data_IF_894767986967
#
_entry.id   IF_894767986967
#
_cell.length_a   1.000
_cell.length_b   1.000
_cell.length_c   1.000
_cell.angle_alpha   90.00
_cell.angle_beta   90.00
_cell.angle_gamma   90.00
#
_symmetry.space_group_name_H-M   'P 1'
#
loop_
_entity.id
_entity.type
_entity.pdbx_description
1 polymer ?
#
# COMPACT_ATOMS: atom_id res chain seq x y z
N UNK A 1 2.99 -5.44 -3.90
CA UNK A 1 3.19 -5.52 -5.68
C UNK A 1 2.13 -5.37 -6.35
N UNK A 2 1.71 -4.09 -7.07
CA UNK A 2 0.23 -4.61 -7.59
C UNK A 2 0.87 -4.33 -9.54
N UNK A 3 -0.40 -4.77 -9.40
CA UNK A 3 -0.94 -5.40 -11.06
C UNK A 3 -2.18 -5.40 -10.98
N UNK A 4 -2.97 -5.72 -12.77
CA UNK A 4 -4.48 -6.03 -12.83
C UNK A 4 -4.39 -7.54 -12.04
N UNK A 5 -5.84 -7.17 -11.36
CA UNK A 5 -5.94 -8.86 -10.61
C UNK A 5 -4.87 -8.89 -9.93
N UNK A 6 -4.14 -8.16 -8.83
CA UNK A 6 -3.03 -8.86 -7.70
C UNK A 6 -4.20 -9.15 -6.65
N UNK A 7 -3.63 -9.97 -6.47
CA UNK A 7 -3.69 -11.09 -5.22
C UNK A 7 -3.66 -10.34 -3.67
N UNK A 8 -4.59 -10.07 -2.51
CA UNK A 8 -4.21 -9.89 -1.18
C UNK A 8 -3.45 -10.88 -0.39
N UNK A 9 -2.99 -12.12 -1.05
CA UNK A 9 -2.45 -12.54 -0.36
C UNK A 9 -1.44 -12.46 0.27
N UNK A 10 -0.54 -12.24 -0.72
CA UNK A 10 0.97 -11.50 0.14
C UNK A 10 0.60 -10.27 0.71
N UNK A 11 0.08 -9.66 0.99
CA UNK A 11 -0.27 -8.61 1.80
C UNK A 11 -0.76 -9.10 3.24
N UNK A 12 -2.01 -10.03 3.08
CA UNK A 12 -1.99 -10.91 4.26
C UNK A 12 -1.08 -11.71 5.26
N UNK A 13 -0.41 -12.40 4.46
CA UNK A 13 0.98 -12.91 5.10
C UNK A 13 1.47 -12.35 5.23
N UNK A 14 2.23 -11.43 5.17
CA UNK A 14 2.89 -9.99 6.05
C UNK A 14 2.08 -9.60 6.74
N UNK A 15 1.08 -9.38 6.82
CA UNK A 15 0.22 -8.69 8.07
C UNK A 15 0.12 -10.40 9.34
N UNK A 16 -0.32 -11.13 9.02
CA UNK A 16 -0.81 -12.82 9.83
C UNK A 16 0.95 -12.83 10.51
N UNK A 17 2.16 -12.64 9.66
CA UNK A 17 3.36 -12.75 10.47
C UNK A 17 4.07 -11.43 11.05
N UNK A 18 3.06 -10.64 11.55
CA UNK A 18 3.28 -9.66 12.00
C UNK A 18 4.45 -8.67 11.76
N UNK A 19 4.65 -8.01 10.60
CA UNK A 19 5.85 -7.59 10.08
C UNK A 19 5.42 -6.10 10.74
N UNK A 20 6.21 -5.29 10.89
CA UNK A 20 5.78 -3.72 11.92
C UNK A 20 5.73 -2.72 10.49
N UNK A 21 5.81 -3.11 9.31
CA UNK A 21 5.65 -2.61 8.12
C UNK A 21 6.14 -3.10 6.81
N UNK A 22 4.61 -2.79 5.94
CA UNK A 22 4.51 -3.10 4.68
C UNK A 22 4.93 -1.78 3.41
N UNK A 23 5.90 -2.16 2.72
CA UNK A 23 5.92 -1.72 1.54
C UNK A 23 5.19 -1.68 0.20
N UNK A 24 4.15 -1.07 -0.61
CA UNK A 24 3.54 -1.37 -1.38
C UNK A 24 4.15 -0.66 -2.66
N UNK A 25 4.56 -1.40 -3.84
CA UNK A 25 4.86 -0.88 -5.49
C UNK A 25 3.57 -0.95 -5.79
N UNK A 26 3.27 0.30 -5.96
CA UNK A 26 1.97 0.72 -6.46
C UNK A 26 1.91 1.18 -8.22
N UNK A 27 0.41 1.02 -8.46
CA UNK A 27 0.60 1.32 -10.51
C UNK A 27 0.92 2.76 -10.85
N UNK A 28 1.07 3.34 -11.60
CA UNK A 28 0.82 4.78 -11.61
C UNK A 28 1.78 6.07 -10.93
N UNK A 29 0.93 6.30 -10.11
CA UNK A 29 1.10 7.57 -9.30
C UNK A 29 1.39 6.31 -7.34
N UNK A 30 1.59 5.40 -7.24
CA UNK A 30 1.44 4.68 -6.18
C UNK A 30 -0.10 3.89 -5.95
N UNK A 31 -0.62 4.19 -7.08
CA UNK A 31 -1.83 3.16 -7.06
C UNK A 31 -2.31 1.75 -6.41
N UNK A 32 -3.18 1.05 -5.94
CA UNK A 32 -3.21 0.26 -5.37
C UNK A 32 -4.42 -0.81 -5.91
N UNK A 33 -4.34 -1.97 -6.16
CA UNK A 33 -5.37 -2.79 -6.11
C UNK A 33 -6.64 -2.68 -5.29
N UNK A 34 -7.91 -2.69 -5.34
CA UNK A 34 -8.76 -2.91 -4.19
C UNK A 34 -8.73 -3.67 -3.50
N UNK A 35 -8.83 -5.15 -3.74
CA UNK A 35 -8.15 -6.00 -2.45
C UNK A 35 -6.93 -5.51 -1.53
N UNK A 36 -6.23 -5.86 -2.02
CA UNK A 36 -4.64 -5.10 -1.77
C UNK A 36 -4.92 -3.78 -0.56
N UNK A 37 -5.37 -2.88 -1.25
CA UNK A 37 -5.68 -1.59 -0.42
C UNK A 37 -6.52 -1.86 0.63
N UNK A 38 -7.82 -2.84 0.51
CA UNK A 38 -8.41 -2.92 2.33
C UNK A 38 -7.64 -3.42 3.20
N UNK A 39 -6.97 -4.36 2.97
CA UNK A 39 -5.68 -5.59 3.04
C UNK A 39 -4.81 -4.33 4.06
N UNK A 40 -4.07 -3.40 3.25
CA UNK A 40 -3.18 -2.35 3.83
C UNK A 40 -3.92 -1.73 4.96
N UNK A 41 -5.03 -1.05 4.52
CA UNK A 41 -5.80 -0.05 5.26
C UNK A 41 -5.83 -0.65 6.46
N UNK A 42 -6.50 -2.20 6.86
CA UNK A 42 -6.53 -2.46 7.87
C UNK A 42 -5.52 -2.73 8.58
N UNK A 43 -4.16 -2.87 7.74
CA UNK A 43 -3.12 -3.21 8.62
C UNK A 43 -2.54 -1.98 9.18
N UNK A 44 -2.89 -0.66 8.65
CA UNK A 44 -2.43 0.58 9.28
C UNK A 44 -3.47 0.38 10.19
N UNK A 45 -4.55 0.08 10.54
CA UNK A 45 -5.33 0.57 11.81
C UNK A 45 -4.39 -0.12 12.71
N UNK A 46 -3.91 -1.15 12.49
CA UNK A 46 -3.86 -2.38 13.52
C UNK A 46 -2.29 -2.00 14.10
N UNK A 47 -1.69 -1.06 13.50
CA UNK A 47 -0.48 -0.28 13.59
C UNK A 47 0.79 -0.43 12.41
N UNK A 48 0.43 -1.65 11.49
CA UNK A 48 1.46 -1.86 11.18
C UNK A 48 1.99 -0.40 9.73
N UNK A 49 3.10 0.28 9.87
CA UNK A 49 3.65 1.02 8.98
C UNK A 49 2.85 0.80 7.86
N UNK A 50 2.47 1.63 6.41
CA UNK A 50 1.98 1.23 5.33
C UNK A 50 2.52 2.29 4.26
N UNK A 51 3.64 2.16 3.69
CA UNK A 51 4.10 3.09 2.68
C UNK A 51 3.70 2.64 1.15
N UNK A 52 3.04 3.85 0.59
CA UNK A 52 3.04 3.83 -0.66
C UNK A 52 4.15 4.20 -1.75
N UNK A 53 4.58 3.49 -2.19
CA UNK A 53 5.78 3.58 -3.54
C UNK A 53 4.73 3.50 -4.90
N UNK A 54 5.58 3.40 -6.20
CA UNK A 54 5.70 2.83 -7.36
C UNK A 54 6.48 1.80 -8.19
N UNK A 55 5.90 1.20 -8.89
CA UNK A 55 6.54 0.54 -9.64
C UNK A 55 6.98 0.64 -11.25
N UNK A 56 6.60 2.50 -11.02
CA UNK A 56 7.43 2.94 -12.23
C UNK A 56 8.60 3.56 -12.10
N UNK A 57 9.51 3.67 -13.05
CA UNK A 57 11.02 3.95 -12.65
C UNK A 57 11.56 4.78 -12.56
N UNK A 58 10.83 6.16 -12.79
CA UNK A 58 11.00 7.59 -12.69
C UNK A 58 9.73 8.10 -12.45
N UNK A 59 9.86 9.51 -11.34
CA UNK A 59 8.71 10.62 -10.98
C UNK A 59 8.24 9.91 -9.23
N UNK A 60 8.09 10.71 -8.27
CA UNK A 60 7.33 10.78 -7.43
C UNK A 60 6.40 9.93 -7.00
N UNK A 61 6.16 9.01 -5.69
CA UNK A 61 4.68 8.70 -5.31
C UNK A 61 3.99 10.35 -4.80
N UNK A 62 3.09 11.02 -5.06
CA UNK A 62 2.76 12.01 -4.32
C UNK A 62 1.51 12.00 -3.40
N UNK A 63 1.77 12.79 -1.94
CA UNK A 63 0.57 12.48 -0.90
C UNK A 63 -0.34 13.20 -1.22
N UNK A 64 -1.50 12.31 -0.89
CA UNK A 64 -2.93 13.20 -1.05
C UNK A 64 -3.09 13.35 -2.54
N UNK A 65 -2.80 12.34 -3.37
CA UNK A 65 -3.11 12.53 -4.79
C UNK A 65 -4.11 11.52 -5.51
N UNK A 66 -3.87 10.20 -5.47
CA UNK A 66 -5.03 9.05 -5.93
C UNK A 66 -5.44 8.68 -4.39
N UNK A 67 -5.12 8.63 -2.98
CA UNK A 67 -5.30 7.89 -2.24
C UNK A 67 -5.13 9.47 -0.63
N UNK A 68 -6.13 8.66 0.18
CA UNK A 68 -6.30 9.82 1.18
C UNK A 68 -5.65 9.21 2.26
N UNK A 69 -4.18 9.79 1.86
CA UNK A 69 -2.99 8.54 3.08
C UNK A 69 -3.40 9.12 4.74
N UNK A 70 -3.92 10.84 4.90
CA UNK A 70 -4.37 10.78 6.22
C UNK A 70 -5.22 9.97 6.45
N UNK A 71 -6.54 9.83 5.96
CA UNK A 71 -7.48 9.35 6.48
C UNK A 71 -7.11 7.60 6.81
N UNK A 72 -5.83 7.52 5.91
CA UNK A 72 -6.06 5.60 5.88
C UNK A 72 -4.40 5.18 6.74
N UNK A 73 -3.71 6.35 6.89
CA UNK A 73 -2.46 6.45 8.17
C UNK A 73 -1.35 6.18 7.16
N UNK A 74 -1.30 6.10 5.39
CA UNK A 74 -0.57 5.52 4.72
C UNK A 74 0.73 6.25 4.77
N UNK A 75 1.88 6.07 4.36
CA UNK A 75 2.83 7.45 4.02
C UNK A 75 3.24 7.01 2.54
N UNK A 76 3.41 8.44 2.02
CA UNK A 76 3.57 8.34 0.52
C UNK A 76 5.12 8.36 0.18
N UNK A 77 6.13 7.79 -0.61
CA UNK A 77 7.36 8.27 -1.21
C UNK A 77 7.50 7.65 -2.51
#
# INVERSE_FOLDING_TARGET
YNYANASDLPAKALVDAGYDGIVSAGVGNGNLYKSVFDTLATAAKNGTAVVRSSRVPTGATTQDAEVDDTRYGCVAS
#
